data_IF_144584811073
#
_entry.id   IF_144584811073
#
_cell.length_a   1.000
_cell.length_b   1.000
_cell.length_c   1.000
_cell.angle_alpha   90.00
_cell.angle_beta   90.00
_cell.angle_gamma   90.00
#
_symmetry.space_group_name_H-M   'P 1'
#
loop_
_entity.id
_entity.type
_entity.pdbx_description
1 polymer ?
#
# COMPACT_ATOMS: atom_id res chain seq x y z
N UNK A 1 -3.47 7.46 -13.08
CA UNK A 1 -3.24 8.88 -13.16
C UNK A 1 -3.22 9.24 -14.48
N UNK A 2 -2.46 8.68 -15.27
CA UNK A 2 -2.06 9.59 -16.24
C UNK A 2 -2.95 9.66 -17.94
N UNK A 3 -3.86 8.43 -17.62
CA UNK A 3 -4.89 8.42 -18.73
C UNK A 3 -5.67 9.87 -18.81
N UNK A 4 -6.00 10.41 -17.40
CA UNK A 4 -7.22 11.27 -17.02
C UNK A 4 -6.24 12.52 -17.42
N UNK A 5 -4.86 12.72 -16.54
CA UNK A 5 -4.53 13.79 -16.81
C UNK A 5 -3.58 14.59 -18.20
N UNK A 6 -3.86 13.15 -18.94
CA UNK A 6 -3.31 13.86 -20.16
C UNK A 6 -4.46 14.61 -21.07
N UNK A 7 -5.45 14.66 -20.34
CA UNK A 7 -6.66 15.41 -21.32
C UNK A 7 -6.76 16.64 -20.79
N UNK A 8 -6.92 17.92 -21.69
CA UNK A 8 -6.93 19.63 -21.44
C UNK A 8 -7.07 19.57 -20.41
N UNK A 9 -8.56 19.15 -19.66
CA UNK A 9 -9.21 20.02 -18.91
C UNK A 9 -8.69 19.89 -17.56
N UNK A 10 -8.13 18.58 -17.48
CA UNK A 10 -7.54 18.14 -16.31
C UNK A 10 -5.78 18.11 -15.80
N UNK A 11 -5.23 18.33 -17.34
CA UNK A 11 -3.85 18.36 -17.57
C UNK A 11 -3.16 19.52 -16.60
N UNK A 12 -3.51 20.84 -15.78
CA UNK A 12 -3.71 21.83 -14.86
C UNK A 12 -3.03 21.11 -13.67
N UNK A 13 -3.91 19.87 -13.69
CA UNK A 13 -4.04 19.51 -11.98
C UNK A 13 -2.82 18.64 -11.66
N UNK A 14 -2.09 18.39 -12.90
CA UNK A 14 -0.97 17.52 -12.54
C UNK A 14 0.23 18.12 -12.33
N UNK A 15 1.22 17.47 -11.97
CA UNK A 15 2.41 18.02 -11.00
C UNK A 15 3.62 18.39 -12.21
N UNK A 16 4.27 17.81 -13.26
CA UNK A 16 3.88 18.40 -14.54
C UNK A 16 3.59 17.85 -15.64
N UNK A 17 2.95 19.46 -16.07
CA UNK A 17 1.70 19.52 -17.29
C UNK A 17 2.24 18.67 -18.50
N UNK A 18 3.68 18.96 -18.73
CA UNK A 18 4.66 18.79 -19.93
C UNK A 18 4.77 17.49 -20.04
N UNK A 19 4.70 16.51 -18.55
CA UNK A 19 5.15 15.18 -18.74
C UNK A 19 6.21 15.09 -18.17
N UNK A 20 6.59 13.24 -18.02
CA UNK A 20 7.82 12.98 -17.61
C UNK A 20 7.83 11.74 -17.84
N UNK A 21 8.73 11.10 -18.28
CA UNK A 21 9.51 10.25 -18.68
C UNK A 21 10.16 9.08 -17.64
N UNK A 22 9.98 9.76 -16.18
CA UNK A 22 10.92 9.47 -14.99
C UNK A 22 10.51 7.50 -14.62
N UNK A 23 9.10 7.49 -15.53
CA UNK A 23 8.36 5.69 -15.04
C UNK A 23 8.79 4.79 -16.74
N UNK A 24 9.07 5.32 -17.60
CA UNK A 24 9.32 5.03 -18.71
C UNK A 24 10.82 4.11 -19.13
N UNK A 25 11.81 4.14 -18.20
CA UNK A 25 12.95 3.50 -18.13
C UNK A 25 13.41 2.17 -17.93
N UNK A 26 12.11 1.32 -17.90
CA UNK A 26 12.47 0.06 -17.28
C UNK A 26 11.63 -0.49 -16.33
N UNK A 27 10.36 -1.32 -16.41
CA UNK A 27 10.13 -1.95 -15.50
C UNK A 27 8.56 -1.51 -14.80
N UNK A 28 8.16 -0.58 -15.36
CA UNK A 28 7.13 -0.11 -14.81
C UNK A 28 5.64 -0.83 -16.10
N UNK A 29 4.48 -0.95 -15.51
CA UNK A 29 3.38 -2.07 -16.03
C UNK A 29 2.65 -0.72 -16.93
N UNK A 30 2.84 0.21 -16.61
CA UNK A 30 1.83 1.52 -17.48
C UNK A 30 2.25 1.61 -18.84
N UNK A 31 3.72 0.93 -19.49
CA UNK A 31 4.48 1.34 -20.61
C UNK A 31 3.65 0.20 -21.34
N UNK A 32 2.44 -0.74 -21.33
CA UNK A 32 2.73 -1.85 -22.08
C UNK A 32 1.77 -1.18 -23.85
N UNK A 33 1.95 0.12 -23.66
CA UNK A 33 1.23 0.51 -24.97
C UNK A 33 2.20 1.86 -25.27
N UNK A 34 3.32 1.80 -26.54
CA UNK A 34 3.99 2.24 -27.60
C UNK A 34 3.79 3.46 -27.35
N UNK A 35 3.81 4.49 -26.42
CA UNK A 35 3.97 5.80 -26.01
C UNK A 35 4.86 6.30 -25.51
N UNK A 36 6.23 6.72 -26.87
CA UNK A 36 6.89 7.65 -26.29
C UNK A 36 6.88 9.22 -25.55
N UNK A 37 5.62 9.48 -24.87
CA UNK A 37 5.07 10.10 -24.64
C UNK A 37 5.21 10.64 -23.63
N UNK A 38 6.24 11.57 -23.24
CA UNK A 38 6.22 12.29 -21.71
C UNK A 38 4.77 12.48 -21.17
N UNK A 39 3.86 11.99 -20.43
CA UNK A 39 2.63 11.83 -19.64
C UNK A 39 2.78 12.09 -18.53
N UNK A 40 2.03 13.61 -18.63
CA UNK A 40 1.38 13.87 -16.76
C UNK A 40 1.22 12.88 -15.73
N UNK A 41 1.93 12.34 -14.55
CA UNK A 41 1.64 11.46 -14.08
C UNK A 41 0.98 11.51 -12.66
N UNK A 42 1.25 12.78 -11.35
CA UNK A 42 0.76 12.54 -10.34
C UNK A 42 0.16 13.79 -9.96
N UNK A 43 -0.84 14.14 -9.05
CA UNK A 43 -1.52 15.46 -9.19
C UNK A 43 -0.48 16.30 -8.14
N UNK A 44 -0.82 17.49 -8.85
CA UNK A 44 0.45 18.40 -8.28
C UNK A 44 0.38 18.70 -6.69
N UNK A 45 1.36 18.76 -6.26
CA UNK A 45 1.73 18.87 -4.71
C UNK A 45 1.28 20.20 -4.22
N UNK A 46 1.43 21.54 -5.25
CA UNK A 46 1.62 22.73 -4.70
C UNK A 46 0.31 23.38 -4.96
N UNK A 47 -0.50 22.77 -4.02
CA UNK A 47 -2.19 23.25 -4.13
C UNK A 47 -3.17 23.36 -4.86
N UNK A 48 -3.08 23.33 -6.26
CA UNK A 48 -3.84 23.68 -7.38
C UNK A 48 -4.43 22.06 -7.37
N UNK A 49 -4.14 21.05 -7.05
CA UNK A 49 -4.49 19.36 -6.52
C UNK A 49 -5.65 19.81 -5.02
N UNK A 50 -5.57 20.11 -4.12
CA UNK A 50 -6.40 20.70 -2.96
C UNK A 50 -8.12 20.94 -3.00
N UNK A 51 -8.34 22.08 -4.43
CA UNK A 51 -9.86 22.16 -4.16
C UNK A 51 -10.42 21.18 -5.22
N UNK A 52 -9.48 20.19 -5.85
CA UNK A 52 -10.26 19.05 -6.50
C UNK A 52 -10.29 18.11 -5.56
N UNK A 53 -9.32 17.64 -4.84
CA UNK A 53 -9.55 16.51 -3.94
C UNK A 53 -10.48 17.09 -2.83
N UNK A 54 -10.81 17.70 -2.40
CA UNK A 54 -11.89 18.65 -1.36
C UNK A 54 -13.12 18.11 -1.77
N UNK A 55 -13.38 18.38 -2.85
CA UNK A 55 -14.88 17.89 -3.91
C UNK A 55 -15.31 16.66 -3.61
N UNK A 56 -13.74 15.55 -4.55
CA UNK A 56 -14.08 14.18 -4.64
C UNK A 56 -14.30 13.91 -2.80
N UNK A 57 -13.29 14.00 -1.80
CA UNK A 57 -13.61 13.38 -0.89
C UNK A 57 -15.01 13.95 0.02
N UNK A 58 -15.64 15.40 -0.25
CA UNK A 58 -16.63 15.50 -0.31
C UNK A 58 -17.52 14.62 -0.72
N UNK A 59 -17.66 14.57 -2.25
CA UNK A 59 -19.06 13.29 -2.00
C UNK A 59 -18.47 11.78 -2.23
N UNK A 60 -17.52 11.51 -2.05
CA UNK A 60 -17.13 10.22 -1.16
C UNK A 60 -17.62 9.86 0.48
N UNK A 61 -17.13 11.02 0.98
CA UNK A 61 -17.72 10.88 2.21
C UNK A 61 -19.01 11.17 2.31
N UNK A 62 -20.24 11.74 1.65
CA UNK A 62 -21.54 11.76 1.03
C UNK A 62 -22.23 10.59 0.94
N UNK A 63 -21.04 9.65 -0.05
CA UNK A 63 -21.62 8.32 -0.26
C UNK A 63 -21.45 7.06 0.69
N UNK A 64 -20.52 7.21 1.58
CA UNK A 64 -20.01 6.09 2.33
C UNK A 64 -20.13 6.83 3.70
N UNK A 65 -20.74 6.92 4.34
CA UNK A 65 -21.11 7.80 5.17
C UNK A 65 -21.39 6.67 7.23
N UNK A 66 -20.90 5.42 6.39
CA UNK A 66 -20.82 4.66 7.68
C UNK A 66 -19.14 4.69 8.24
N UNK A 67 -18.17 4.57 7.33
CA UNK A 67 -16.77 5.18 7.52
C UNK A 67 -15.84 6.63 7.57
N UNK A 68 -15.14 6.37 8.53
CA UNK A 68 -14.72 7.64 8.58
C UNK A 68 -12.82 7.43 8.93
N UNK A 69 -12.58 6.59 7.63
CA UNK A 69 -11.38 6.44 7.71
C UNK A 69 -11.12 6.22 5.77
N UNK A 70 -10.49 7.11 5.38
CA UNK A 70 -9.96 7.04 4.01
C UNK A 70 -7.91 6.69 3.97
N UNK A 71 -7.99 6.02 3.24
CA UNK A 71 -6.90 5.95 2.33
C UNK A 71 -6.78 6.71 1.23
N UNK A 72 -5.67 7.59 1.30
CA UNK A 72 -5.06 8.91 0.53
C UNK A 72 -4.18 8.07 -0.57
N UNK A 73 -3.66 7.27 -0.86
CA UNK A 73 -2.66 6.72 -1.63
C UNK A 73 -1.44 7.59 -1.15
N UNK A 74 -0.85 8.66 -1.86
CA UNK A 74 0.43 9.21 -1.65
C UNK A 74 1.81 8.37 -1.98
N UNK A 75 1.41 7.10 -2.55
CA UNK A 75 2.83 6.13 -3.32
C UNK A 75 3.28 6.70 -4.68
N UNK A 76 4.54 5.91 -4.96
CA UNK A 76 5.08 6.03 -6.47
C UNK A 76 4.85 7.25 -7.08
N UNK A 77 4.96 8.35 -5.99
CA UNK A 77 5.24 10.10 -6.68
C UNK A 77 6.55 10.31 -7.03
N UNK A 78 6.89 9.79 -8.17
CA UNK A 78 8.45 9.27 -9.42
C UNK A 78 8.43 10.96 -9.81
N UNK A 79 7.57 11.30 -10.05
CA UNK A 79 7.44 12.90 -10.76
C UNK A 79 7.31 14.30 -9.68
N UNK A 80 7.17 13.87 -8.25
CA UNK A 80 7.53 14.97 -7.69
C UNK A 80 8.13 15.43 -7.76
N UNK A 81 7.65 17.23 -7.28
CA UNK A 81 9.12 18.39 -7.78
C UNK A 81 9.29 18.66 -6.41
N UNK A 82 10.57 19.13 -6.64
CA UNK A 82 11.50 19.83 -5.24
C UNK A 82 10.20 21.36 -5.06
N UNK A 83 10.48 21.74 -3.56
CA UNK A 83 9.92 23.11 -3.39
C UNK A 83 11.07 24.58 -3.34
N UNK A 84 10.72 25.19 -4.42
CA UNK A 84 12.07 26.10 -4.67
C UNK A 84 12.69 26.73 -4.11
N UNK A 85 14.33 26.85 -4.38
CA UNK A 85 15.17 27.41 -3.69
C UNK A 85 15.69 26.28 -2.55
N UNK A 86 15.09 25.36 -2.52
CA UNK A 86 15.49 24.18 -1.21
C UNK A 86 17.19 23.23 -2.33
N UNK A 87 17.30 22.62 -1.72
CA UNK A 87 18.19 21.33 -2.02
C UNK A 87 17.20 20.71 -2.51
N UNK A 88 17.23 19.78 -2.71
CA UNK A 88 16.65 18.79 -3.78
C UNK A 88 15.75 17.67 -2.84
N UNK A 89 16.66 17.03 -2.27
CA UNK A 89 16.09 16.39 -0.79
C UNK A 89 15.18 17.02 0.05
N UNK A 90 15.53 18.24 0.48
CA UNK A 90 14.74 19.01 1.56
C UNK A 90 13.61 19.57 0.80
N UNK A 91 13.96 19.37 -0.49
CA UNK A 91 12.66 20.53 -1.39
C UNK A 91 11.47 19.49 -1.54
N UNK A 92 12.17 18.31 -2.01
CA UNK A 92 10.95 17.04 -1.92
C UNK A 92 10.11 16.58 -0.80
N UNK A 93 10.71 16.44 0.34
CA UNK A 93 10.41 16.34 1.68
C UNK A 93 9.57 17.46 1.72
N UNK A 94 9.76 18.62 1.75
CA UNK A 94 8.85 19.66 2.34
C UNK A 94 7.85 19.33 0.72
N UNK A 95 8.01 19.31 -0.33
CA UNK A 95 6.72 19.14 -0.99
C UNK A 95 5.37 18.16 -0.86
N UNK A 96 6.16 17.07 -0.26
CA UNK A 96 5.44 16.04 0.11
C UNK A 96 4.62 16.27 1.12
N UNK A 97 5.43 16.67 2.10
CA UNK A 97 4.86 16.96 3.43
C UNK A 97 3.58 18.52 3.60
N UNK A 98 4.29 18.90 2.55
CA UNK A 98 3.03 20.61 2.53
C UNK A 98 1.83 19.45 1.86
N UNK A 99 2.02 18.84 1.15
CA UNK A 99 0.78 17.94 0.21
C UNK A 99 -0.07 17.11 1.23
N UNK A 100 0.62 16.28 1.93
CA UNK A 100 0.55 15.58 3.24
C UNK A 100 -0.36 16.26 4.05
N UNK A 101 -0.15 17.61 4.91
CA UNK A 101 -0.63 18.03 5.66
C UNK A 101 -2.18 18.83 4.96
N UNK A 102 -1.87 19.11 3.50
CA UNK A 102 -3.29 19.76 3.12
C UNK A 102 -4.54 18.79 3.16
N UNK A 103 -3.72 17.23 2.83
CA UNK A 103 -5.18 16.52 2.43
C UNK A 103 -5.48 15.70 4.01
N UNK A 104 -4.55 15.66 4.67
CA UNK A 104 -5.31 15.51 6.65
C UNK A 104 -5.85 16.54 6.55
N UNK A 105 -5.72 18.08 6.62
CA UNK A 105 -6.80 18.92 6.85
C UNK A 105 -7.69 18.59 6.32
N UNK A 106 -7.90 18.62 4.81
CA UNK A 106 -9.44 18.11 4.47
C UNK A 106 -10.17 17.11 5.03
N UNK A 107 -9.52 16.04 5.34
CA UNK A 107 -10.05 15.18 6.32
C UNK A 107 -10.83 15.22 7.19
N UNK A 108 -9.66 15.88 8.34
CA UNK A 108 -9.88 16.57 9.88
C UNK A 108 -11.61 17.23 9.92
N UNK A 109 -11.09 18.21 8.80
CA UNK A 109 -12.59 19.51 8.76
C UNK A 109 -13.71 18.41 8.58
N UNK A 110 -13.65 16.90 8.07
CA UNK A 110 -14.78 16.56 7.28
C UNK A 110 -15.29 15.25 8.60
N UNK A 111 -14.34 14.94 9.64
CA UNK A 111 -14.04 13.82 10.96
C UNK A 111 -13.70 13.01 10.04
N UNK A 112 -12.71 12.61 9.60
CA UNK A 112 -12.18 11.55 9.01
C UNK A 112 -10.62 11.11 9.30
N UNK A 113 -10.39 10.25 9.29
CA UNK A 113 -8.91 9.94 9.61
C UNK A 113 -8.39 9.65 8.24
N UNK A 114 -7.24 9.61 8.53
CA UNK A 114 -6.39 9.83 7.09
C UNK A 114 -5.17 8.37 7.31
N UNK A 115 -5.59 7.68 5.98
CA UNK A 115 -4.27 6.11 5.77
C UNK A 115 -3.67 6.80 4.35
N UNK A 116 -2.27 6.36 4.26
CA UNK A 116 -1.67 6.65 3.48
C UNK A 116 -0.35 5.68 3.29
N UNK A 117 -0.01 5.41 2.28
CA UNK A 117 1.28 4.63 1.90
C UNK A 117 2.49 5.18 2.21
N UNK A 118 3.46 4.37 3.18
CA UNK A 118 4.31 5.21 3.59
C UNK A 118 5.96 4.89 2.71
N UNK A 119 5.86 4.53 1.31
CA UNK A 119 6.89 4.52 0.94
C UNK A 119 7.95 5.99 0.47
N UNK A 120 6.99 7.01 0.32
CA UNK A 120 8.10 8.18 0.12
C UNK A 120 8.50 8.23 1.64
N UNK A 121 8.28 8.39 2.54
CA UNK A 121 8.60 8.62 4.34
C UNK A 121 9.27 7.58 4.96
N UNK A 122 9.31 5.86 5.06
CA UNK A 122 9.63 5.12 5.22
C UNK A 122 11.63 5.44 5.74
N UNK A 123 11.81 6.11 4.68
CA UNK A 123 13.53 6.04 5.28
C UNK A 123 14.15 7.22 5.25
N UNK A 124 12.95 8.21 5.63
CA UNK A 124 13.41 9.54 6.37
C UNK A 124 12.54 9.62 7.92
N UNK A 125 13.85 9.41 8.71
CA UNK A 125 13.12 10.20 10.34
C UNK A 125 12.17 11.14 10.64
N UNK A 126 13.15 12.33 9.72
CA UNK A 126 12.70 13.49 10.18
C UNK A 126 11.06 13.95 9.50
N UNK A 127 10.98 13.21 7.98
CA UNK A 127 9.53 13.18 7.82
C UNK A 127 8.21 12.10 8.22
N UNK A 128 9.18 11.00 9.38
CA UNK A 128 8.07 10.46 9.96
C UNK A 128 7.57 11.05 11.40
N UNK A 129 8.80 11.89 11.73
CA UNK A 129 8.05 12.93 12.67
C UNK A 129 7.19 13.69 12.84
N UNK A 130 7.22 14.33 11.09
CA UNK A 130 6.20 15.53 10.50
C UNK A 130 4.97 14.73 10.30
N UNK A 131 4.57 12.99 10.34
CA UNK A 131 3.27 12.75 10.32
C UNK A 131 2.39 13.30 10.77
N UNK A 132 0.93 14.07 9.83
CA UNK A 132 0.15 14.95 11.16
C UNK A 132 -0.80 13.61 12.09
N UNK A 133 -1.05 13.85 13.18
CA UNK A 133 -1.40 13.44 13.97
C UNK A 133 -2.69 12.43 13.55
N UNK A 134 -2.52 11.63 14.20
CA UNK A 134 -4.00 10.84 13.87
C UNK A 134 -3.99 9.80 12.85
N UNK A 135 -3.14 10.03 12.01
CA UNK A 135 -2.71 9.59 10.13
C UNK A 135 -2.37 8.10 10.88
N UNK A 136 -2.40 6.86 10.05
CA UNK A 136 -2.13 5.71 10.02
C UNK A 136 -1.17 5.41 8.72
N UNK A 137 0.12 5.22 8.80
CA UNK A 137 0.96 5.00 7.60
C UNK A 137 0.72 3.44 7.54
N UNK A 138 0.82 3.52 6.05
CA UNK A 138 0.49 1.74 5.42
C UNK A 138 2.10 1.78 4.83
N UNK A 139 2.85 0.93 5.76
CA UNK A 139 4.37 0.05 5.56
C UNK A 139 3.48 -1.29 4.72
N UNK A 140 3.71 -0.85 3.09
CA UNK A 140 4.16 -2.14 2.50
C UNK A 140 5.16 -3.08 1.64
N UNK A 141 5.05 -4.17 1.60
CA UNK A 141 6.46 -5.24 1.36
C UNK A 141 5.63 -6.02 0.91
N UNK A 142 6.21 -6.72 -0.31
CA UNK A 142 5.15 -7.75 -0.88
C UNK A 142 6.14 -9.34 -0.92
N UNK A 143 7.22 -9.18 -0.63
CA UNK A 143 7.78 -9.93 -1.12
C UNK A 143 8.22 -10.42 0.50
N UNK A 144 9.09 -12.18 0.41
CA UNK A 144 9.36 -12.68 1.75
C UNK A 144 10.27 -11.98 2.29
N UNK A 145 11.02 -11.38 2.45
CA UNK A 145 12.03 -11.12 2.73
C UNK A 145 12.16 -9.30 2.56
N UNK A 146 10.92 -8.56 2.56
CA UNK A 146 10.28 -7.25 2.72
C UNK A 146 10.67 -6.98 4.71
N UNK A 147 11.61 -5.44 4.53
CA UNK A 147 11.99 -5.50 5.71
C UNK A 147 11.05 -4.48 6.81
N UNK A 148 10.21 -5.80 7.20
CA UNK A 148 8.57 -5.12 8.31
C UNK A 148 9.18 -5.29 9.24
N UNK A 149 10.40 -5.69 9.61
CA UNK A 149 11.01 -5.80 11.18
C UNK A 149 11.75 -5.06 11.65
N UNK A 150 12.83 -4.42 10.70
CA UNK A 150 13.22 -3.22 10.46
C UNK A 150 12.48 -2.05 10.70
N UNK A 151 11.80 -1.71 10.07
CA UNK A 151 10.55 -0.46 9.89
C UNK A 151 9.49 -0.43 10.88
N UNK A 152 9.44 -1.50 11.40
CA UNK A 152 8.32 -2.13 12.44
C UNK A 152 9.28 -1.44 13.58
N UNK A 153 10.15 -1.68 13.75
CA UNK A 153 11.22 -1.68 15.04
C UNK A 153 11.50 0.33 15.39
N UNK A 154 11.48 1.21 13.65
CA UNK A 154 11.82 2.37 13.33
C UNK A 154 10.38 2.73 14.01
N UNK A 155 9.34 2.27 13.38
CA UNK A 155 7.73 2.82 13.68
C UNK A 155 7.51 3.12 15.00
N UNK A 156 7.96 2.32 15.60
CA UNK A 156 7.71 2.08 17.47
C UNK A 156 8.72 3.23 18.28
N UNK A 157 9.78 3.41 18.21
CA UNK A 157 10.85 4.12 18.08
C UNK A 157 10.26 5.43 18.41
N UNK A 158 9.63 5.53 16.81
CA UNK A 158 9.34 7.28 16.79
C UNK A 158 8.17 7.68 16.95
N UNK A 159 6.96 6.48 17.41
CA UNK A 159 4.93 6.13 17.95
C UNK A 159 4.69 7.01 16.97
N UNK A 160 5.30 6.16 15.53
CA UNK A 160 4.36 5.90 14.42
C UNK A 160 3.18 5.38 14.29
N UNK A 161 2.17 5.59 14.19
CA UNK A 161 0.99 4.69 13.99
C UNK A 161 0.80 3.97 12.81
N UNK A 162 1.21 2.49 12.33
CA UNK A 162 1.24 2.13 11.13
C UNK A 162 0.06 0.54 11.30
N UNK A 163 0.25 0.67 9.92
CA UNK A 163 -0.11 -1.25 9.32
C UNK A 163 0.87 -1.47 8.55
N UNK A 164 0.91 -2.78 8.91
CA UNK A 164 1.73 -4.22 8.02
C UNK A 164 0.82 -3.95 6.36
N UNK A 165 1.45 -4.21 5.36
CA UNK A 165 -0.10 -4.32 4.37
C UNK A 165 1.23 -5.37 3.26
N UNK A 166 1.03 -6.24 3.51
CA UNK A 166 1.32 -7.71 2.80
C UNK A 166 0.67 -7.89 1.45
N UNK A 167 0.77 -8.42 0.82
CA UNK A 167 0.02 -8.87 -0.46
C UNK A 167 0.18 -10.54 -0.91
N UNK A 168 -0.73 -10.99 -1.23
CA UNK A 168 -1.33 -12.00 -2.02
C UNK A 168 -0.64 -12.79 -3.04
N UNK A 169 0.37 -12.10 -3.26
CA UNK A 169 1.11 -11.80 -4.25
C UNK A 169 0.43 -12.89 -6.00
N UNK A 170 -1.01 -12.66 -6.02
CA UNK A 170 -1.72 -13.11 -7.19
C UNK A 170 -1.28 -12.94 -8.40
N UNK A 171 -0.87 -11.58 -8.62
CA UNK A 171 -0.74 -10.32 -9.63
C UNK A 171 0.25 -10.82 -9.85
N UNK A 172 0.58 -10.52 -11.78
CA UNK A 172 1.37 -10.82 -12.03
C UNK A 172 2.33 -12.24 -12.47
N UNK A 173 1.09 -12.83 -12.13
CA UNK A 173 1.07 -14.45 -12.07
C UNK A 173 -0.33 -14.98 -12.49
N UNK A 174 -0.27 -16.34 -12.93
CA UNK A 174 -1.85 -16.80 -13.64
C UNK A 174 -2.42 -17.92 -12.30
N UNK A 175 -1.43 -18.16 -11.38
CA UNK A 175 -1.77 -18.95 -10.23
C UNK A 175 -1.65 -18.45 -9.02
N UNK A 176 -1.31 -17.78 -8.88
CA UNK A 176 -0.50 -16.48 -7.50
C UNK A 176 1.10 -17.14 -7.20
N UNK A 177 1.74 -16.60 -6.29
CA UNK A 177 2.98 -16.83 -6.08
C UNK A 177 3.02 -17.32 -4.14
N UNK A 178 2.53 -18.67 -3.80
CA UNK A 178 2.40 -19.05 -2.90
C UNK A 178 3.37 -19.46 -1.91
N UNK A 179 4.40 -19.37 -2.11
CA UNK A 179 4.96 -19.33 -1.20
C UNK A 179 5.77 -17.71 -0.48
N UNK A 180 5.63 -17.21 -1.74
CA UNK A 180 5.80 -16.03 -1.31
C UNK A 180 4.75 -15.25 -0.43
N UNK A 181 3.61 -15.29 -0.53
CA UNK A 181 2.49 -14.92 -0.32
C UNK A 181 2.01 -15.33 1.27
N UNK A 182 2.82 -16.62 1.74
CA UNK A 182 2.44 -17.41 2.81
C UNK A 182 3.47 -17.06 3.74
N UNK A 183 4.61 -16.24 3.24
CA UNK A 183 5.92 -16.02 4.00
C UNK A 183 5.89 -14.52 4.21
N UNK A 184 5.13 -13.76 2.64
CA UNK A 184 5.41 -12.64 3.16
C UNK A 184 4.22 -11.85 4.43
N UNK A 185 3.06 -12.53 4.36
CA UNK A 185 2.05 -12.24 5.15
C UNK A 185 2.23 -13.00 6.70
N UNK A 186 3.09 -14.08 6.30
CA UNK A 186 3.58 -14.54 8.36
C UNK A 186 4.50 -13.55 8.79
N UNK A 187 5.82 -12.88 7.84
CA UNK A 187 6.88 -12.37 8.27
C UNK A 187 5.91 -10.84 9.08
N UNK A 188 5.13 -10.10 7.83
CA UNK A 188 4.39 -9.28 8.17
C UNK A 188 3.98 -9.17 9.55
N UNK A 189 2.83 -10.33 9.73
CA UNK A 189 2.26 -10.64 11.28
C UNK A 189 3.17 -10.45 12.34
N UNK A 190 4.22 -10.80 12.29
CA UNK A 190 5.14 -11.12 13.13
C UNK A 190 5.62 -10.13 13.42
N UNK A 191 5.87 -8.89 12.92
CA UNK A 191 6.86 -7.86 12.57
C UNK A 191 5.59 -6.95 13.68
N UNK A 192 4.28 -6.77 13.26
CA UNK A 192 3.42 -6.10 13.93
C UNK A 192 3.21 -6.44 15.17
N UNK A 193 2.78 -7.76 15.78
CA UNK A 193 2.84 -8.11 16.77
C UNK A 193 4.19 -8.10 17.80
N UNK A 194 5.50 -7.95 17.01
CA UNK A 194 6.91 -7.49 17.79
C UNK A 194 6.93 -5.94 18.18
N UNK A 195 6.36 -5.15 17.26
CA UNK A 195 6.14 -3.70 17.01
C UNK A 195 5.97 -2.89 16.93
N UNK A 196 4.00 -3.25 17.43
CA UNK A 196 3.46 -2.54 18.32
C UNK A 196 2.69 -2.39 16.94
N UNK A 197 2.66 -2.80 15.95
CA UNK A 197 1.95 -2.61 14.58
C UNK A 197 0.18 -2.45 14.76
N UNK A 198 -0.43 -1.70 14.05
CA UNK A 198 -1.94 -2.01 14.30
C UNK A 198 -2.42 -2.79 13.82
N UNK A 199 -2.40 -3.53 13.09
CA UNK A 199 -3.00 -4.73 11.95
C UNK A 199 -2.73 -4.92 10.57
N UNK A 200 -3.08 -5.88 10.07
CA UNK A 200 -2.57 -6.39 8.81
C UNK A 200 -3.45 -5.62 7.86
N UNK A 201 -3.30 -4.87 6.41
CA UNK A 201 -3.68 -4.57 5.39
C UNK A 201 -3.82 -5.40 4.21
N UNK A 202 -3.76 -6.26 3.79
CA UNK A 202 -3.66 -7.09 2.84
C UNK A 202 -3.80 -6.82 1.89
N UNK A 203 -3.08 -6.85 0.50
CA UNK A 203 -3.27 -5.98 -0.83
C UNK A 203 -3.49 -7.12 -1.58
N UNK A 204 -4.11 -7.11 -2.56
CA UNK A 204 -4.45 -7.73 -3.89
C UNK A 204 -4.51 -7.12 -4.70
N UNK A 205 -3.29 -6.51 -5.42
CA UNK A 205 -2.98 -6.00 -6.41
C UNK A 205 -3.59 -6.52 -8.10
N UNK A 206 -4.19 -5.68 -9.27
CA UNK A 206 -4.75 -6.15 -10.24
C UNK A 206 -3.83 -5.26 -11.30
N UNK A 207 -2.21 -6.04 -11.50
CA UNK A 207 -1.31 -5.23 -12.30
C UNK A 207 -1.35 -5.87 -13.64
N UNK A 208 -0.94 -4.91 -14.87
CA UNK A 208 -1.40 -5.51 -16.04
C UNK A 208 -2.42 -6.06 -16.47
N UNK A 209 -3.47 -5.22 -16.35
CA UNK A 209 -5.23 -5.94 -16.58
C UNK A 209 -6.26 -7.19 -15.69
N UNK A 210 -5.62 -7.09 -14.83
CA UNK A 210 -5.92 -8.24 -13.32
C UNK A 210 -6.25 -9.37 -14.05
N UNK A 211 -5.35 -10.08 -15.01
CA UNK A 211 -4.95 -11.57 -15.37
C UNK A 211 -5.43 -12.54 -14.34
N UNK A 212 -5.30 -12.27 -13.19
CA UNK A 212 -5.08 -13.45 -12.27
C UNK A 212 -6.35 -13.74 -11.84
N UNK A 213 -7.21 -14.52 -11.98
CA UNK A 213 -8.44 -15.07 -11.44
C UNK A 213 -8.46 -15.71 -9.43
N UNK A 214 -10.07 -14.56 -8.94
CA UNK A 214 -10.06 -14.56 -7.84
C UNK A 214 -9.69 -15.72 -6.87
N UNK A 215 -10.06 -16.94 -7.38
CA UNK A 215 -9.19 -18.22 -6.75
C UNK A 215 -8.08 -18.49 -6.40
N UNK A 216 -7.22 -17.37 -7.35
CA UNK A 216 -5.68 -17.45 -6.51
C UNK A 216 -5.41 -16.44 -5.19
N UNK A 217 -6.26 -15.87 -5.62
CA UNK A 217 -6.04 -14.68 -4.00
C UNK A 217 -6.45 -14.65 -2.94
N UNK A 218 -7.08 -16.17 -2.70
CA UNK A 218 -7.80 -16.98 -1.71
C UNK A 218 -6.99 -17.95 -0.43
N UNK A 219 -5.95 -18.13 -1.09
CA UNK A 219 -4.99 -18.40 -0.02
C UNK A 219 -4.32 -17.34 0.51
N UNK A 220 -3.83 -16.24 -0.18
CA UNK A 220 -3.29 -15.17 0.60
C UNK A 220 -4.02 -14.62 1.90
N UNK A 221 -5.37 -14.15 1.44
CA UNK A 221 -6.40 -13.66 1.70
C UNK A 221 -6.62 -15.02 3.43
N UNK A 222 -7.01 -16.31 3.12
CA UNK A 222 -6.55 -16.91 4.30
C UNK A 222 -5.71 -16.84 4.88
N UNK A 223 -4.16 -17.11 4.74
CA UNK A 223 -3.66 -16.94 5.60
C UNK A 223 -3.41 -15.76 6.48
N UNK A 224 -3.71 -14.13 5.73
CA UNK A 224 -3.79 -13.20 6.65
C UNK A 224 -4.65 -12.93 8.15
N UNK A 225 -5.84 -13.93 7.57
CA UNK A 225 -6.79 -14.28 8.25
C UNK A 225 -6.37 -15.17 9.58
N UNK A 226 -5.74 -16.15 9.90
CA UNK A 226 -4.91 -16.61 10.20
C UNK A 226 -3.58 -16.07 10.57
N UNK A 227 -2.67 -15.91 10.24
CA UNK A 227 -1.84 -14.63 10.95
C UNK A 227 -1.88 -13.59 12.00
N UNK A 228 -2.68 -13.10 11.50
CA UNK A 228 -3.43 -11.71 12.34
C UNK A 228 -4.03 -12.12 13.43
N UNK A 229 -4.51 -13.48 13.18
CA UNK A 229 -5.46 -13.63 14.86
C UNK A 229 -4.50 -14.53 15.89
N UNK A 230 -3.63 -15.09 14.85
CA UNK A 230 -2.83 -15.74 15.97
C UNK A 230 -0.67 -15.83 15.67
N UNK A 231 -0.32 -14.50 15.63
CA UNK A 231 1.14 -14.35 15.30
C UNK A 231 2.25 -14.82 16.11
N UNK A 232 1.65 -16.06 16.63
CA UNK A 232 2.37 -16.28 18.05
C UNK A 232 3.43 -16.44 17.33
N UNK A 233 5.05 -15.64 18.34
CA UNK A 233 6.31 -16.19 18.43
C UNK A 233 6.56 -17.03 18.23
N UNK A 234 6.02 -18.25 19.05
CA UNK A 234 6.69 -19.45 19.15
C UNK A 234 6.20 -20.34 17.94
N UNK A 235 5.29 -20.06 17.07
CA UNK A 235 5.26 -21.10 16.10
C UNK A 235 6.89 -21.10 15.64
N UNK A 236 7.19 -22.23 15.37
CA UNK A 236 9.03 -22.57 15.05
C UNK A 236 8.52 -21.72 13.97
N UNK A 237 9.73 -21.28 13.82
CA UNK A 237 10.11 -20.46 12.17
C UNK A 237 9.45 -20.98 11.06
N UNK A 238 8.99 -20.79 9.97
CA UNK A 238 8.52 -21.43 8.65
C UNK A 238 9.85 -21.22 8.01
N UNK A 239 10.78 -22.00 8.86
CA UNK A 239 12.56 -22.18 8.28
C UNK A 239 12.39 -22.65 6.61
N UNK A 240 11.20 -23.36 6.19
CA UNK A 240 11.13 -23.48 4.60
C UNK A 240 9.60 -23.44 4.06
N UNK A 241 9.66 -23.18 2.79
CA UNK A 241 8.73 -23.06 2.22
C UNK A 241 7.54 -24.50 2.23
N UNK A 242 8.50 -25.48 2.70
CA UNK A 242 7.06 -27.00 2.39
C UNK A 242 6.33 -26.86 4.00
N UNK A 243 6.81 -26.57 5.07
CA UNK A 243 6.66 -26.68 6.53
C UNK A 243 5.27 -25.44 6.35
N UNK A 244 5.47 -24.74 5.16
CA UNK A 244 4.15 -23.37 5.44
C UNK A 244 3.02 -23.97 4.41
N UNK A 245 3.61 -24.96 3.37
CA UNK A 245 2.38 -25.13 2.95
C UNK A 245 1.91 -26.70 3.46
N UNK A 246 2.28 -27.49 3.92
CA UNK A 246 2.17 -28.59 4.63
C UNK A 246 0.86 -28.23 5.68
N UNK A 247 1.13 -27.18 6.24
CA UNK A 247 0.16 -26.54 7.73
C UNK A 247 -1.20 -25.74 6.64
N UNK A 248 -0.56 -24.80 5.76
CA UNK A 248 -1.55 -24.14 5.45
C UNK A 248 -2.54 -25.38 4.98
N UNK A 249 -2.14 -26.05 3.97
CA UNK A 249 -2.51 -27.32 3.49
C UNK A 249 -3.61 -27.75 4.80
N UNK A 250 -3.36 -28.43 5.51
CA UNK A 250 -4.12 -28.89 6.52
C UNK A 250 -5.26 -27.50 7.40
N UNK A 251 -4.83 -26.23 7.29
CA UNK A 251 -5.81 -25.33 7.82
C UNK A 251 -7.01 -25.21 6.68
N UNK A 252 -6.65 -24.88 5.60
CA UNK A 252 -7.39 -24.91 4.38
C UNK A 252 -8.12 -25.80 4.25
N UNK A 253 -7.65 -27.28 4.53
CA UNK A 253 -8.73 -28.50 4.32
C UNK A 253 -9.49 -28.46 4.84
N UNK A 254 -9.07 -28.10 6.84
CA UNK A 254 -10.53 -28.08 7.84
C UNK A 254 -11.57 -26.76 7.01
N UNK A 255 -11.56 -25.66 6.30
CA UNK A 255 -12.33 -24.67 6.12
C UNK A 255 -13.39 -24.96 5.23
N UNK A 256 -12.41 -25.21 3.50
CA UNK A 256 -12.98 -25.68 2.61
C UNK A 256 -14.03 -27.24 1.88
N UNK A 257 -12.96 -28.49 3.19
CA UNK A 257 -13.85 -29.29 3.02
C UNK A 257 -13.88 -29.55 4.75
N UNK A 258 -15.01 -29.01 5.07
CA UNK A 258 -15.78 -29.68 6.15
C UNK A 258 -16.86 -30.64 5.79
N UNK A 259 -16.48 -31.92 5.34
CA UNK A 259 -16.44 -33.19 5.03
C UNK A 259 -16.90 -34.20 6.76
N UNK A 260 -18.31 -33.71 7.07
CA UNK A 260 -18.53 -34.63 7.82
C UNK A 260 -19.06 -35.76 7.44
N UNK A 261 -18.43 -36.22 5.98
CA UNK A 261 -18.37 -38.03 6.15
C UNK A 261 -17.59 -38.69 6.64
N UNK A 262 -16.54 -38.49 7.01
CA UNK A 262 -15.35 -39.31 7.34
C UNK A 262 -14.68 -40.00 6.40
N UNK A 263 -15.10 -40.08 4.73
CA UNK A 263 -14.53 -41.05 3.62
C UNK A 263 -13.71 -40.07 3.21
N UNK A 264 -12.49 -40.45 3.07
CA UNK A 264 -11.50 -40.22 1.82
C UNK A 264 -11.72 -40.62 0.89
N UNK A 265 -11.94 -40.39 -0.50
CA UNK A 265 -12.11 -40.61 -1.33
C UNK A 265 -10.70 -40.47 -2.61
#
# INVERSE_FOLDING_TARGET
>A
MQHWLKHDPLRHLAEDPRGTDALFRGDFCCSQWDDDQYMPYSLSSRNTSLPFLSALYGQLLAAYNRTRTVNVGLDEAFDLLPAPGMRRKDGLRRAYMDHLRGLHGLLQERGAKMQFWGDIVSSDPEALRQIPPGSVLLEWGYEADSPFAQKGAQYDQLGVRYYVCPGTSSWNSIMGRTENALLNIFNAAQSAAAHGGGGLLVTDWGDNGHLQPLPSSYLGILAAADFSWNPNPNYPSMASPAQARLRFGDAISRLVLRDSSLTVG
#
